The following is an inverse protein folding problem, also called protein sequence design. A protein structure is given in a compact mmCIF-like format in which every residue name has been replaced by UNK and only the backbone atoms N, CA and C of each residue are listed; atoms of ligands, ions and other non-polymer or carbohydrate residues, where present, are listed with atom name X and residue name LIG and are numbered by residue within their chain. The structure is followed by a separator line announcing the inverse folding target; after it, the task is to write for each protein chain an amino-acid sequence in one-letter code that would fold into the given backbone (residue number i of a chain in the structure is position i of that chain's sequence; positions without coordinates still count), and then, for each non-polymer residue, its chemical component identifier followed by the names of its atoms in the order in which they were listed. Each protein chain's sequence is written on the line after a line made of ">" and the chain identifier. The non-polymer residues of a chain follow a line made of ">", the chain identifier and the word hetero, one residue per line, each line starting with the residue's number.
data_IF_744258075708
#
_entry.id   IF_744258075708
#
_cell.length_a   1.000
_cell.length_b   1.000
_cell.length_c   1.000
_cell.angle_alpha   90.00
_cell.angle_beta   90.00
_cell.angle_gamma   90.00
#
_symmetry.space_group_name_H-M   'P 1'
#
loop_
_entity.id
_entity.type
_entity.pdbx_description
1 polymer ?
#
# COMPACT_ATOMS: atom_id res chain seq x y z
N UNK A 1 -3.84 -28.42 38.84
CA UNK A 1 -3.06 -27.21 37.74
C UNK A 1 -3.47 -27.59 36.34
N UNK A 2 -4.50 -26.70 35.49
CA UNK A 2 -4.68 -27.04 34.61
C UNK A 2 -4.24 -26.00 33.38
N UNK A 3 -3.33 -26.29 32.31
CA UNK A 3 -2.95 -25.29 31.61
C UNK A 3 -4.29 -24.98 30.66
N UNK A 4 -4.20 -23.46 30.41
CA UNK A 4 -4.62 -22.78 30.18
C UNK A 4 -4.98 -22.50 28.88
N UNK A 5 -5.88 -22.74 27.93
CA UNK A 5 -5.96 -23.21 25.90
C UNK A 5 -4.71 -21.61 25.92
N UNK A 6 -4.27 -21.67 25.25
CA UNK A 6 -3.62 -20.79 24.18
C UNK A 6 -5.10 -19.95 23.30
N UNK A 7 -4.91 -19.06 23.04
CA UNK A 7 -5.72 -18.26 22.30
C UNK A 7 -5.41 -18.35 20.53
N UNK A 8 -5.94 -19.56 20.42
CA UNK A 8 -5.74 -19.72 18.58
C UNK A 8 -6.63 -18.65 18.13
N UNK A 9 -5.28 -17.49 17.12
CA UNK A 9 -5.34 -16.65 16.09
C UNK A 9 -6.02 -17.31 15.40
N UNK A 10 -7.36 -17.31 15.18
CA UNK A 10 -7.91 -17.76 14.10
C UNK A 10 -7.26 -16.91 12.58
N UNK A 11 -6.38 -17.43 11.91
CA UNK A 11 -5.85 -17.60 10.87
C UNK A 11 -7.53 -18.13 9.72
N UNK A 12 -8.25 -16.94 9.19
CA UNK A 12 -9.19 -17.75 8.52
C UNK A 12 -8.65 -18.95 7.80
N UNK A 13 -9.15 -19.81 8.08
CA UNK A 13 -8.69 -21.38 7.31
C UNK A 13 -9.43 -20.81 5.81
N UNK A 14 -8.78 -21.15 4.98
CA UNK A 14 -9.13 -20.69 3.56
C UNK A 14 -9.65 -21.84 2.84
N UNK A 15 -10.72 -22.14 3.50
CA UNK A 15 -12.12 -22.78 2.26
C UNK A 15 -11.92 -21.69 1.46
N UNK A 16 -11.13 -21.65 0.24
CA UNK A 16 -10.95 -21.13 -0.75
C UNK A 16 -12.30 -22.21 -1.50
N UNK A 17 -13.82 -21.77 -1.48
CA UNK A 17 -14.69 -21.90 -2.36
C UNK A 17 -14.30 -22.10 -3.28
N UNK A 18 -13.73 -22.93 -4.17
CA UNK A 18 -13.01 -23.17 -5.66
C UNK A 18 -14.19 -22.62 -6.47
N UNK A 19 -13.77 -21.62 -6.97
CA UNK A 19 -14.41 -20.47 -7.85
C UNK A 19 -14.69 -21.42 -8.97
N UNK A 20 -15.38 -21.90 -9.92
CA UNK A 20 -15.48 -22.55 -11.24
C UNK A 20 -14.89 -21.88 -12.27
N UNK A 21 -14.63 -20.22 -12.14
CA UNK A 21 -14.01 -19.16 -12.69
C UNK A 21 -13.19 -18.70 -12.25
N UNK A 22 -12.11 -18.05 -11.30
CA UNK A 22 -11.80 -17.01 -10.51
C UNK A 22 -11.99 -15.49 -11.01
N UNK A 23 -12.04 -15.75 -12.41
CA UNK A 23 -11.79 -14.19 -13.25
C UNK A 23 -13.58 -13.59 -13.22
N UNK A 24 -14.40 -14.14 -13.02
CA UNK A 24 -15.95 -13.81 -12.77
C UNK A 24 -16.08 -13.17 -11.09
N UNK A 25 -16.85 -12.09 -11.33
CA UNK A 25 -16.68 -11.26 -10.08
C UNK A 25 -17.36 -11.83 -9.34
N UNK A 26 -17.54 -11.74 -7.65
CA UNK A 26 -18.37 -13.00 -6.82
C UNK A 26 -19.43 -11.43 -7.08
N UNK A 27 -20.75 -12.56 -6.88
CA UNK A 27 -22.15 -12.24 -6.26
C UNK A 27 -22.30 -11.05 -6.22
N UNK A 28 -21.96 -10.42 -5.10
CA UNK A 28 -21.56 -9.55 -3.27
C UNK A 28 -20.97 -8.74 -4.04
N UNK A 29 -20.06 -8.51 -5.54
CA UNK A 29 -19.35 -7.71 -5.96
C UNK A 29 -19.93 -6.29 -6.31
N UNK A 30 -19.39 -5.06 -5.82
CA UNK A 30 -20.01 -3.46 -5.48
C UNK A 30 -20.78 -3.47 -7.31
N UNK A 31 -21.78 -2.99 -7.41
CA UNK A 31 -22.61 -2.86 -8.77
C UNK A 31 -23.07 -1.37 -8.82
N UNK A 32 -22.32 -0.28 -7.86
CA UNK A 32 -22.61 0.60 -7.50
C UNK A 32 -21.61 1.41 -7.19
N UNK A 33 -21.44 2.81 -8.29
CA UNK A 33 -20.03 3.26 -7.23
C UNK A 33 -20.33 3.81 -6.19
N UNK A 34 -21.41 3.54 -4.91
CA UNK A 34 -21.07 3.96 -4.09
C UNK A 34 -21.45 2.75 -3.01
N UNK A 35 -21.50 1.60 -3.26
CA UNK A 35 -20.90 0.76 -2.87
C UNK A 35 -19.67 0.15 -2.98
N UNK A 36 -18.96 0.53 -3.52
CA UNK A 36 -17.30 0.36 -4.09
C UNK A 36 -16.55 1.40 -3.21
N UNK A 37 -16.99 2.67 -3.42
CA UNK A 37 -16.69 3.67 -2.17
C UNK A 37 -17.04 2.84 -0.84
N UNK A 38 -17.89 2.42 -0.32
CA UNK A 38 -17.94 1.94 0.94
C UNK A 38 -17.33 0.91 1.02
N UNK A 39 -17.05 -0.05 0.17
CA UNK A 39 -15.94 -0.84 0.39
C UNK A 39 -14.27 -0.55 0.34
N UNK A 40 -14.11 0.47 -0.05
CA UNK A 40 -12.95 1.11 -0.48
C UNK A 40 -12.98 1.32 0.83
N UNK A 41 -13.46 2.53 1.35
CA UNK A 41 -13.22 3.45 3.03
C UNK A 41 -13.60 2.30 3.46
N UNK A 42 -14.30 1.30 4.11
CA UNK A 42 -13.94 0.25 5.09
C UNK A 42 -12.85 -0.57 5.06
N UNK A 43 -11.79 -0.70 4.14
CA UNK A 43 -10.38 -1.05 4.29
C UNK A 43 -9.39 -0.38 4.89
N UNK A 44 -8.45 -0.96 5.78
CA UNK A 44 -7.30 0.03 6.84
C UNK A 44 -6.73 0.51 6.13
N UNK A 45 -6.37 0.23 4.39
CA UNK A 45 -5.22 0.67 3.85
C UNK A 45 -5.60 2.21 3.35
N UNK A 46 -6.71 2.55 2.61
CA UNK A 46 -7.42 3.97 2.31
C UNK A 46 -7.63 4.84 3.02
N UNK A 47 -8.10 3.73 4.59
CA UNK A 47 -8.19 4.47 6.16
C UNK A 47 -6.93 5.59 6.21
N UNK A 48 -5.96 3.80 6.46
CA UNK A 48 -4.20 4.73 6.74
C UNK A 48 -3.65 5.86 5.91
N UNK A 49 -3.87 5.52 4.59
CA UNK A 49 -3.45 6.55 3.58
C UNK A 49 -3.97 7.87 3.77
N UNK A 50 -5.50 8.22 4.05
CA UNK A 50 -6.28 9.38 3.89
C UNK A 50 -5.67 9.99 5.90
N UNK A 51 -5.97 9.24 6.69
CA UNK A 51 -5.14 9.85 7.62
C UNK A 51 -3.73 10.48 7.87
N UNK A 52 -2.75 9.74 7.47
CA UNK A 52 -1.67 10.24 7.11
C UNK A 52 -1.41 11.40 6.35
N UNK A 53 -2.31 11.06 4.57
CA UNK A 53 -2.07 12.86 4.06
C UNK A 53 -2.92 13.83 5.24
N UNK A 54 -4.06 13.56 5.96
CA UNK A 54 -4.82 14.99 6.61
C UNK A 54 -3.49 15.25 7.57
N UNK A 55 -2.90 14.41 8.25
CA UNK A 55 -2.18 14.65 9.21
C UNK A 55 -0.82 15.78 8.47
N UNK A 56 -0.08 14.84 7.62
CA UNK A 56 0.85 15.66 6.44
C UNK A 56 0.84 16.67 6.20
N UNK A 57 -0.71 17.00 5.78
CA UNK A 57 -1.00 18.18 5.33
C UNK A 57 -0.89 19.32 6.12
N UNK A 58 -1.74 18.86 7.15
CA UNK A 58 -1.78 19.64 8.78
C UNK A 58 -0.75 20.13 8.69
N UNK A 59 0.58 19.46 8.90
CA UNK A 59 2.14 19.56 9.31
C UNK A 59 2.92 20.18 8.23
N UNK A 60 2.58 20.10 7.12
CA UNK A 60 2.83 21.18 6.00
C UNK A 60 2.89 22.87 5.67
N UNK A 61 1.14 22.41 6.23
CA UNK A 61 1.03 23.54 6.74
C UNK A 61 1.32 24.64 7.58
N UNK A 62 1.68 24.32 8.69
CA UNK A 62 2.25 25.12 9.95
C UNK A 62 3.41 25.08 9.86
N UNK A 63 4.51 24.48 8.87
CA UNK A 63 5.81 24.59 8.52
C UNK A 63 6.03 25.89 7.47
N UNK A 64 4.89 26.07 7.03
CA UNK A 64 5.22 27.27 6.00
C UNK A 64 6.01 27.14 4.61
N UNK A 65 6.38 28.42 4.45
CA UNK A 65 7.88 28.35 3.49
C UNK A 65 7.38 27.64 2.10
N UNK A 66 6.20 27.76 1.65
CA UNK A 66 5.90 27.61 0.38
C UNK A 66 6.70 28.31 -0.91
N UNK A 67 6.93 27.65 -1.48
CA UNK A 67 7.93 28.16 -2.97
C UNK A 67 7.65 27.56 -3.82
N UNK A 68 8.72 27.82 -5.16
CA UNK A 68 8.32 27.49 -6.32
C UNK A 68 8.42 25.65 -6.47
N UNK A 69 9.48 25.45 -5.88
CA UNK A 69 9.83 24.51 -5.35
C UNK A 69 8.89 23.14 -4.90
N UNK A 70 7.87 23.66 -4.46
CA UNK A 70 6.67 22.24 -4.31
C UNK A 70 6.42 22.28 -5.31
N UNK A 71 5.82 23.52 -6.33
CA UNK A 71 5.05 23.42 -7.26
C UNK A 71 5.72 22.05 -8.58
N UNK A 72 7.24 22.60 -8.22
CA UNK A 72 8.05 21.55 -9.48
C UNK A 72 8.16 20.27 -8.68
N UNK A 73 8.20 19.53 -7.14
CA UNK A 73 7.86 18.76 -6.66
C UNK A 73 6.62 17.95 -7.16
N UNK A 74 5.78 18.97 -6.99
CA UNK A 74 4.32 17.65 -7.57
C UNK A 74 4.25 17.23 -8.42
N UNK A 75 4.85 18.52 -9.60
CA UNK A 75 4.78 17.97 -10.70
C UNK A 75 5.91 16.63 -11.53
N UNK A 76 7.07 16.92 -10.88
CA UNK A 76 8.10 15.89 -10.80
C UNK A 76 7.22 14.47 -10.66
N UNK A 77 7.12 14.35 -9.35
CA UNK A 77 6.56 13.28 -8.90
C UNK A 77 5.53 12.71 -8.91
N UNK A 78 4.49 13.82 -10.31
CA UNK A 78 3.12 12.81 -11.09
C UNK A 78 3.83 12.26 -12.07
N UNK A 79 4.75 13.12 -12.74
CA UNK A 79 5.45 13.02 -14.06
C UNK A 79 6.11 11.21 -14.22
N UNK A 80 6.63 11.10 -12.52
CA UNK A 80 7.76 9.77 -12.59
C UNK A 80 7.23 8.81 -12.35
N UNK A 81 5.98 9.01 -11.06
CA UNK A 81 5.31 7.82 -10.63
C UNK A 81 5.22 6.83 -11.59
N UNK A 82 4.17 6.71 -12.70
CA UNK A 82 4.08 6.27 -13.20
C UNK A 82 5.27 5.00 -13.65
N UNK A 83 6.42 5.54 -14.19
CA UNK A 83 7.48 4.79 -14.01
C UNK A 83 7.94 4.27 -13.12
N UNK A 84 7.79 4.69 -11.96
CA UNK A 84 8.44 3.87 -10.95
C UNK A 84 7.52 2.95 -10.38
N UNK A 85 6.14 3.10 -10.80
CA UNK A 85 5.23 1.77 -10.54
C UNK A 85 5.27 0.94 -11.27
N UNK A 86 5.43 1.14 -12.66
CA UNK A 86 5.94 0.38 -13.55
C UNK A 86 7.21 -0.67 -13.33
N UNK A 87 8.05 -0.16 -12.76
CA UNK A 87 9.46 -0.34 -12.10
C UNK A 87 9.32 -1.40 -11.15
N UNK A 88 8.42 -1.10 -10.02
CA UNK A 88 8.36 -1.82 -8.89
C UNK A 88 7.17 -3.12 -9.38
N UNK A 89 6.21 -2.98 -10.26
CA UNK A 89 5.29 -3.84 -10.68
C UNK A 89 6.51 -5.27 -11.61
N UNK A 90 6.85 -3.94 -12.22
CA UNK A 90 7.64 -5.36 -13.39
C UNK A 90 8.78 -6.19 -12.76
N UNK A 91 9.87 -5.34 -12.14
CA UNK A 91 10.97 -6.20 -11.13
C UNK A 91 10.38 -6.79 -9.98
N UNK A 92 10.38 -5.97 -9.14
CA UNK A 92 10.16 -6.54 -7.60
C UNK A 92 8.42 -7.02 -7.25
N UNK A 93 6.89 -6.93 -7.92
CA UNK A 93 6.18 -7.52 -8.08
C UNK A 93 5.86 -8.89 -8.31
N UNK A 94 6.96 -9.22 -10.03
CA UNK A 94 6.78 -10.52 -11.10
C UNK A 94 7.87 -10.91 -10.30
N UNK A 95 8.69 -10.68 -9.11
CA UNK A 95 10.05 -11.40 -8.79
C UNK A 95 9.88 -12.70 -8.63
N UNK A 96 10.23 -13.77 -9.51
CA UNK A 96 10.35 -15.35 -9.40
C UNK A 96 11.17 -15.67 -8.43
N UNK A 97 10.41 -16.84 -7.55
CA UNK A 97 11.34 -17.90 -6.32
C UNK A 97 12.74 -17.87 -6.89
N UNK A 98 13.93 -17.74 -6.15
CA UNK A 98 15.18 -17.83 -6.27
C UNK A 98 15.60 -19.35 -5.72
N UNK A 99 15.65 -20.50 -6.44
CA UNK A 99 16.89 -21.25 -5.71
C UNK A 99 18.11 -21.35 -5.93
N UNK A 100 18.57 -21.44 -4.98
CA UNK A 100 19.76 -21.52 -3.99
C UNK A 100 19.98 -22.81 -3.31
N UNK A 101 20.38 -24.03 -3.93
CA UNK A 101 21.11 -25.04 -3.41
C UNK A 101 19.15 -25.81 -2.74
N UNK A 102 19.78 -26.24 -1.46
CA UNK A 102 17.94 -26.36 -0.83
C UNK A 102 17.04 -25.23 -0.08
N UNK A 103 17.84 -23.86 -0.48
CA UNK A 103 16.87 -22.66 -0.08
C UNK A 103 16.35 -22.47 -0.69
N UNK A 104 15.08 -22.06 -0.99
CA UNK A 104 14.34 -21.07 -1.74
C UNK A 104 13.99 -19.85 -1.14
N UNK A 105 13.97 -18.91 -2.13
CA UNK A 105 13.94 -17.31 -1.26
C UNK A 105 13.02 -16.95 -2.63
N UNK A 106 11.89 -16.68 -1.31
CA UNK A 106 10.73 -16.11 -2.51
C UNK A 106 10.39 -14.82 -1.57
N UNK A 107 9.97 -13.98 -1.69
CA UNK A 107 9.71 -12.58 -1.12
C UNK A 107 8.24 -12.28 -0.69
N UNK A 108 8.08 -11.82 0.19
CA UNK A 108 6.62 -11.85 0.58
C UNK A 108 5.46 -10.80 -0.85
N UNK A 109 6.02 -9.61 -0.94
CA UNK A 109 5.38 -8.54 -2.05
C UNK A 109 5.15 -9.72 -3.47
N UNK A 110 6.08 -10.64 -4.49
CA UNK A 110 5.72 -10.99 -4.95
C UNK A 110 4.63 -12.45 -4.77
N UNK A 111 4.87 -12.86 -3.93
CA UNK A 111 3.82 -14.22 -3.15
C UNK A 111 2.15 -13.58 -3.14
N UNK A 112 2.41 -12.12 -2.31
CA UNK A 112 1.53 -11.52 -2.47
C UNK A 112 0.14 -11.65 -3.48
N UNK A 113 1.55 -10.90 -4.93
CA UNK A 113 1.13 -10.00 -6.00
C UNK A 113 0.76 -11.41 -6.68
N UNK A 114 1.19 -12.54 -6.72
CA UNK A 114 0.96 -13.45 -7.11
C UNK A 114 -0.22 -14.03 -7.04
N UNK A 115 -0.95 -13.95 -5.58
CA UNK A 115 -2.34 -14.62 -5.28
C UNK A 115 -3.30 -13.93 -5.43
N UNK A 116 -2.83 -12.26 -6.13
CA UNK A 116 -3.82 -11.13 -6.27
C UNK A 116 -4.01 -11.85 -8.04
N UNK A 117 -3.16 -12.39 -8.74
CA UNK A 117 -3.46 -12.40 -9.94
C UNK A 117 -4.13 -13.84 -9.94
N UNK A 118 -4.22 -14.80 -9.17
CA UNK A 118 -4.84 -16.01 -9.23
C UNK A 118 -6.48 -15.80 -8.65
N UNK A 119 -6.85 -14.71 -7.75
CA UNK A 119 -7.99 -14.33 -7.26
C UNK A 119 -7.88 -12.57 -6.91
N UNK A 120 -8.00 -11.90 -8.28
CA UNK A 120 -7.93 -10.76 -8.02
C UNK A 120 -9.65 -10.16 -7.60
N UNK A 121 -10.42 -10.81 -7.44
CA UNK A 121 -11.65 -10.70 -6.57
C UNK A 121 -11.16 -10.04 -5.28
N UNK A 122 -10.29 -11.01 -4.93
CA UNK A 122 -10.02 -11.05 -2.99
C UNK A 122 -9.45 -9.48 -2.99
N UNK A 123 -10.19 -8.72 -2.35
CA UNK A 123 -9.50 -7.67 -1.49
C UNK A 123 -8.65 -7.90 -0.30
N UNK A 124 -8.26 -9.02 0.36
CA UNK A 124 -7.22 -8.86 1.08
C UNK A 124 -5.79 -8.87 0.46
N UNK A 125 -6.09 -9.32 -0.72
CA UNK A 125 -4.64 -9.40 -2.19
C UNK A 125 -4.29 -8.19 -2.40
N UNK A 126 -5.67 -7.34 -2.48
CA UNK A 126 -5.46 -6.02 -3.56
C UNK A 126 -4.88 -4.71 -2.85
N UNK A 127 -5.32 -4.79 -1.46
CA UNK A 127 -5.22 -4.01 -1.05
C UNK A 127 -3.23 -3.63 -0.17
N UNK A 128 -2.77 -2.70 -0.07
CA UNK A 128 -1.17 -2.48 0.19
C UNK A 128 -1.42 -2.92 1.88
N UNK A 129 -0.26 -4.19 2.06
CA UNK A 129 -0.31 -4.75 3.39
C UNK A 129 -0.07 -3.80 4.47
N UNK A 130 -0.48 -3.36 5.40
CA UNK A 130 -0.21 -2.76 6.80
C UNK A 130 1.62 -2.47 7.06
N UNK A 131 2.20 -3.35 6.77
CA UNK A 131 3.89 -3.17 7.35
C UNK A 131 4.44 -2.10 6.13
N UNK A 132 4.09 -2.21 5.21
CA UNK A 132 4.08 -1.03 3.92
C UNK A 132 3.81 0.60 4.80
N UNK A 133 3.10 0.52 5.06
CA UNK A 133 2.64 2.19 5.75
C UNK A 133 3.90 2.02 6.93
N UNK A 134 4.43 1.30 7.70
CA UNK A 134 5.07 1.43 9.23
C UNK A 134 6.48 1.92 8.34
N UNK A 135 6.98 1.18 7.35
CA UNK A 135 8.25 1.38 6.64
C UNK A 135 8.00 2.98 5.94
N UNK A 136 6.68 3.60 5.23
CA UNK A 136 6.84 4.92 4.97
C UNK A 136 7.02 5.59 5.91
N UNK A 137 5.83 5.52 7.13
CA UNK A 137 6.25 6.02 7.91
C UNK A 137 7.79 6.19 8.86
N UNK A 138 8.39 4.88 8.85
CA UNK A 138 9.92 5.31 9.72
C UNK A 138 10.62 5.93 8.27
N UNK A 139 10.76 5.56 6.97
CA UNK A 139 11.70 6.63 5.96
C UNK A 139 11.14 8.11 6.43
N UNK A 140 9.63 8.82 6.66
CA UNK A 140 9.78 9.67 6.56
C UNK A 140 9.67 10.77 7.77
N UNK A 141 10.13 9.67 8.90
CA UNK A 141 10.58 10.13 10.30
C UNK A 141 12.06 10.40 10.07
N UNK A 142 12.98 9.71 9.20
CA UNK A 142 14.25 9.20 9.72
C UNK A 142 14.46 10.41 8.21
N UNK A 143 13.77 10.88 7.12
CA UNK A 143 14.24 11.45 6.32
C UNK A 143 13.85 13.15 6.47
N UNK A 144 13.01 13.52 7.45
CA UNK A 144 12.02 14.94 7.78
C UNK A 144 13.64 15.17 9.22
N UNK A 145 13.87 14.20 9.89
CA UNK A 145 14.83 13.94 10.86
C UNK A 145 16.38 14.81 10.20
N UNK A 146 16.81 13.90 9.10
CA UNK A 146 18.00 14.55 8.70
C UNK A 146 17.94 15.62 7.10
N UNK A 147 16.76 15.94 7.30
CA UNK A 147 16.75 17.01 6.21
C UNK A 147 16.25 18.87 6.98
N UNK A 148 17.33 18.83 7.69
CA UNK A 148 16.97 20.31 8.34
C UNK A 148 17.30 21.22 7.18
N UNK A 149 16.44 22.05 7.01
CA UNK A 149 16.44 23.34 5.89
C UNK A 149 15.07 22.63 4.95
N UNK A 150 15.10 21.24 4.95
CA UNK A 150 14.51 21.02 3.42
C UNK A 150 12.90 19.86 3.91
N UNK A 151 12.68 20.37 4.88
CA UNK A 151 11.79 19.30 5.84
C UNK A 151 10.51 19.86 5.04
N UNK A 152 9.77 21.14 4.49
CA UNK A 152 8.68 21.57 3.76
C UNK A 152 8.74 20.65 2.42
N UNK A 153 9.77 20.56 1.33
CA UNK A 153 10.01 20.31 0.60
C UNK A 153 9.59 18.57 0.41
N UNK A 154 10.68 17.87 1.55
CA UNK A 154 10.48 16.79 1.36
C UNK A 154 9.31 16.45 1.89
N UNK A 155 8.36 17.25 2.86
CA UNK A 155 7.28 16.40 3.27
C UNK A 155 5.98 16.92 2.08
N UNK A 156 6.37 17.80 1.59
CA UNK A 156 5.96 17.83 -0.25
C UNK A 156 5.97 16.96 -1.25
N UNK A 157 7.13 16.17 -1.02
CA UNK A 157 7.43 15.03 -1.86
C UNK A 157 6.60 13.69 -1.36
N UNK A 158 6.37 13.15 0.07
CA UNK A 158 6.00 12.08 0.73
C UNK A 158 4.26 12.42 0.20
N UNK A 159 3.45 13.85 0.61
CA UNK A 159 2.40 13.94 0.86
C UNK A 159 1.90 13.57 -1.03
N UNK A 160 2.49 13.80 -1.71
CA UNK A 160 2.40 13.64 -3.43
C UNK A 160 2.41 12.28 -3.40
N UNK A 161 3.53 11.31 -2.80
CA UNK A 161 3.62 10.21 -3.34
C UNK A 161 2.72 9.35 -2.55
N UNK A 162 1.90 10.11 -1.31
CA UNK A 162 0.70 9.19 -0.77
C UNK A 162 -0.25 8.80 -1.42
N UNK A 163 -0.59 10.43 -1.71
CA UNK A 163 -2.11 10.64 -2.98
C UNK A 163 -1.69 9.96 -4.15
N UNK A 164 -0.47 9.75 -4.39
CA UNK A 164 -0.49 8.49 -5.58
C UNK A 164 -0.79 7.27 -5.33
N UNK A 165 -0.42 6.93 -3.99
CA UNK A 165 -0.62 5.34 -3.53
C UNK A 165 -1.95 5.37 -3.23
N UNK A 166 -2.81 6.64 -2.78
CA UNK A 166 -4.16 6.43 -2.34
C UNK A 166 -4.99 6.07 -3.81
N UNK A 167 -4.69 7.11 -4.86
CA UNK A 167 -5.01 6.93 -6.06
C UNK A 167 -4.65 5.77 -7.28
N UNK A 168 -3.87 4.65 -6.57
CA UNK A 168 -3.75 3.43 -6.86
C UNK A 168 -4.62 2.37 -6.66
N UNK A 169 -5.06 2.31 -5.28
CA UNK A 169 -5.86 1.31 -4.51
C UNK A 169 -7.09 1.91 -4.70
#
# INVERSE_FOLDING_TARGET
>A
MHPSPATDRHMPTAEATVRDNPMRPPADSPSTRAQAWRVFLSHHSPQGLIALLVIGCIWRAQLGGWGWLDGVIVVAVWAIFPFVEWGIHRFVLHFRPVRWGRLTIDFYLPQTHRRHHADPWNLYWTFVPRHVYAWVLVSMAIGLWLADGWRGPLLTCYLVFLLQGLHYE
#
